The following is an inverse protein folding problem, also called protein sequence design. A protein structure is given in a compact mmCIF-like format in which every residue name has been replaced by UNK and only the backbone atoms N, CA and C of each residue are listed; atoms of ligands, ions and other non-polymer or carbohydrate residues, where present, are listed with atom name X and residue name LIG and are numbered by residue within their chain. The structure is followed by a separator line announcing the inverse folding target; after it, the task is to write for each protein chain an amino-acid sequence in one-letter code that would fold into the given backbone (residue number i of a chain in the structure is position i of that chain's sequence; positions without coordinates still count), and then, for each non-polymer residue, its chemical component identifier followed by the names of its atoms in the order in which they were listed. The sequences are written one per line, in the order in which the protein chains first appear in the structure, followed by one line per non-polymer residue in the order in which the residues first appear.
data_IF_193005811391
#
_entry.id   IF_193005811391
#
_cell.length_a   1.000
_cell.length_b   1.000
_cell.length_c   1.000
_cell.angle_alpha   90.00
_cell.angle_beta   90.00
_cell.angle_gamma   90.00
#
_symmetry.space_group_name_H-M   'P 1'
#
loop_
_entity.id
_entity.type
_entity.pdbx_description
1 polymer ?
#
# COMPACT_ATOMS: atom_id res chain seq x y z
N UNK A 1 -32.58 -18.98 30.57
CA UNK A 1 -33.11 -17.68 30.86
C UNK A 1 -30.96 -16.90 30.41
N UNK A 2 -29.84 -17.83 30.99
CA UNK A 2 -28.93 -17.40 30.34
C UNK A 2 -28.49 -17.76 28.99
N UNK A 3 -29.44 -18.02 28.07
CA UNK A 3 -29.12 -17.95 26.81
C UNK A 3 -29.39 -16.67 26.07
N UNK A 4 -30.68 -15.83 26.79
CA UNK A 4 -30.53 -14.51 26.03
C UNK A 4 -29.75 -13.30 26.37
N UNK A 5 -29.53 -13.34 26.91
CA UNK A 5 -28.30 -12.63 28.02
C UNK A 5 -27.04 -12.35 27.15
N UNK A 6 -26.69 -14.28 27.01
CA UNK A 6 -25.19 -14.70 26.12
C UNK A 6 -25.68 -14.29 24.82
N UNK A 7 -27.09 -14.47 24.00
CA UNK A 7 -27.14 -13.97 22.82
C UNK A 7 -26.80 -12.65 22.46
N UNK A 8 -27.16 -11.81 23.31
CA UNK A 8 -27.38 -10.18 23.02
C UNK A 8 -25.76 -9.67 23.70
N UNK A 9 -25.15 -10.34 24.19
CA UNK A 9 -23.78 -9.68 24.47
C UNK A 9 -23.14 -10.49 23.27
N UNK A 10 -23.42 -11.52 22.98
CA UNK A 10 -22.17 -11.38 21.53
C UNK A 10 -23.05 -11.49 20.32
N UNK A 11 -24.39 -10.48 20.03
CA UNK A 11 -24.32 -10.27 19.11
C UNK A 11 -23.83 -8.51 19.02
N UNK A 12 -23.95 -8.04 20.46
CA UNK A 12 -23.49 -6.82 20.76
C UNK A 12 -21.70 -6.73 20.73
N UNK A 13 -21.05 -7.74 21.01
CA UNK A 13 -19.90 -7.65 20.41
C UNK A 13 -19.63 -7.86 19.09
N UNK A 14 -20.23 -8.57 18.34
CA UNK A 14 -20.22 -8.91 17.10
C UNK A 14 -20.43 -7.51 16.34
N UNK A 15 -21.09 -6.86 16.81
CA UNK A 15 -21.55 -5.79 16.11
C UNK A 15 -20.32 -4.28 16.26
N UNK A 16 -19.97 -4.42 17.74
CA UNK A 16 -18.73 -3.68 17.81
C UNK A 16 -17.06 -3.77 17.19
N UNK A 17 -16.81 -5.34 17.15
CA UNK A 17 -15.64 -5.62 16.96
C UNK A 17 -15.14 -6.10 15.45
N UNK A 18 -16.21 -5.87 14.60
CA UNK A 18 -16.38 -6.19 13.29
C UNK A 18 -16.11 -5.27 12.58
N UNK A 19 -16.46 -3.76 12.89
CA UNK A 19 -16.31 -2.82 12.45
C UNK A 19 -14.45 -2.05 12.56
N UNK A 20 -14.29 -2.56 13.70
CA UNK A 20 -12.46 -2.14 14.26
C UNK A 20 -11.54 -3.21 13.28
N UNK A 21 -11.96 -4.18 13.40
CA UNK A 21 -11.15 -5.47 12.30
C UNK A 21 -11.39 -4.81 10.90
N UNK A 22 -12.68 -4.23 10.14
CA UNK A 22 -12.79 -3.96 9.16
C UNK A 22 -11.69 -2.41 8.77
N UNK A 23 -12.13 -1.69 9.44
CA UNK A 23 -11.08 -0.70 9.35
C UNK A 23 -10.06 -0.52 9.77
N UNK A 24 -9.85 -1.56 10.18
CA UNK A 24 -7.94 -1.86 10.39
C UNK A 24 -7.00 -1.91 8.86
N UNK A 25 -7.93 -3.11 8.22
CA UNK A 25 -7.46 -3.72 7.16
C UNK A 25 -7.56 -3.23 5.81
N UNK A 26 -8.71 -2.18 5.82
CA UNK A 26 -8.94 -1.00 4.86
C UNK A 26 -7.98 0.03 5.08
N UNK A 27 -7.87 0.55 6.17
CA UNK A 27 -6.58 1.61 6.55
C UNK A 27 -5.25 1.31 6.17
N UNK A 28 -4.73 0.45 6.89
CA UNK A 28 -3.12 -0.37 5.86
C UNK A 28 -3.09 -0.58 4.67
N UNK A 29 -4.21 -1.35 4.19
CA UNK A 29 -4.48 -1.30 2.29
C UNK A 29 -4.17 -0.14 1.55
N UNK A 30 -4.87 0.90 2.11
CA UNK A 30 -5.05 2.29 1.95
C UNK A 30 -3.30 2.63 1.66
N UNK A 31 -3.31 2.54 3.27
CA UNK A 31 -1.89 3.39 3.47
C UNK A 31 -1.12 2.81 2.42
N UNK A 32 -0.60 1.05 2.07
CA UNK A 32 0.28 0.81 1.24
C UNK A 32 0.16 1.38 -0.22
N UNK A 33 -0.81 1.37 -0.42
CA UNK A 33 -1.28 1.89 -1.88
C UNK A 33 -0.96 3.02 -1.96
N UNK A 34 -1.47 4.01 -1.12
CA UNK A 34 -0.71 5.67 -1.29
C UNK A 34 0.47 6.09 -0.78
N UNK A 35 1.32 5.45 -0.19
CA UNK A 35 2.61 5.70 -0.03
C UNK A 35 3.60 4.88 -1.30
N UNK A 36 3.12 4.02 -2.09
CA UNK A 36 4.06 3.67 -2.97
C UNK A 36 3.13 4.24 -4.25
N UNK A 37 2.12 4.53 -4.41
CA UNK A 37 1.61 5.99 -5.35
C UNK A 37 2.51 7.40 -5.72
N UNK A 38 2.49 7.45 -4.23
CA UNK A 38 3.50 8.84 -3.76
C UNK A 38 4.98 9.06 -4.44
N UNK A 39 5.28 7.50 -3.89
CA UNK A 39 7.08 7.31 -4.20
C UNK A 39 7.32 6.84 -5.57
N UNK A 40 6.13 5.78 -6.16
CA UNK A 40 6.25 6.20 -7.64
C UNK A 40 6.39 7.13 -8.68
N UNK A 41 5.25 7.87 -8.20
CA UNK A 41 5.31 9.60 -8.98
C UNK A 41 6.39 10.68 -8.52
N UNK A 42 7.04 10.24 -7.14
CA UNK A 42 8.22 11.40 -6.57
C UNK A 42 9.53 10.61 -7.88
N UNK A 43 9.77 9.13 -7.54
CA UNK A 43 10.50 8.95 -8.25
C UNK A 43 10.43 9.45 -9.65
N UNK A 44 9.37 9.03 -10.13
CA UNK A 44 9.59 9.14 -11.86
C UNK A 44 9.54 10.90 -12.10
N UNK A 45 9.02 11.56 -11.55
CA UNK A 45 9.31 12.84 -11.47
C UNK A 45 11.03 13.43 -11.76
N UNK A 46 11.31 12.86 -10.97
CA UNK A 46 13.13 13.37 -10.71
C UNK A 46 13.78 12.07 -12.38
N UNK A 47 13.44 10.69 -12.57
CA UNK A 47 13.77 10.31 -13.25
C UNK A 47 13.37 10.79 -14.56
N UNK A 48 12.22 11.37 -14.94
CA UNK A 48 11.92 12.04 -16.26
C UNK A 48 12.88 13.43 -16.33
N UNK A 49 13.05 14.21 -15.52
CA UNK A 49 13.79 14.92 -15.14
C UNK A 49 15.21 14.89 -15.80
N UNK A 50 16.05 13.23 -15.22
CA UNK A 50 17.18 12.71 -15.93
C UNK A 50 16.99 12.52 -16.80
N UNK A 51 16.31 12.09 -17.61
CA UNK A 51 16.03 11.41 -18.71
C UNK A 51 16.35 12.24 -19.98
N UNK A 52 15.92 13.60 -19.66
CA UNK A 52 15.87 14.57 -20.49
C UNK A 52 17.07 15.24 -20.25
N UNK A 53 17.90 15.43 -19.22
CA UNK A 53 19.53 15.61 -19.34
C UNK A 53 20.31 14.60 -19.82
N UNK A 54 20.06 13.40 -20.25
CA UNK A 54 20.24 12.90 -20.53
C UNK A 54 20.65 12.64 -22.08
N UNK A 55 19.24 13.04 -22.86
CA UNK A 55 19.16 13.51 -23.73
C UNK A 55 19.59 14.99 -24.08
N UNK A 56 19.66 16.09 -23.58
CA UNK A 56 20.00 16.91 -23.90
C UNK A 56 21.52 16.97 -23.79
N UNK A 57 22.36 16.33 -22.98
CA UNK A 57 23.73 16.13 -22.90
C UNK A 57 24.72 15.05 -24.32
N UNK A 58 24.20 14.16 -25.25
CA UNK A 58 24.18 13.10 -25.82
C UNK A 58 25.12 12.21 -24.93
N UNK A 59 24.65 12.07 -23.86
CA UNK A 59 25.23 11.26 -22.94
C UNK A 59 25.59 9.08 -23.42
N UNK A 60 24.61 9.28 -24.16
CA UNK A 60 24.34 7.61 -24.75
C UNK A 60 25.55 7.72 -25.79
N UNK A 61 25.77 8.93 -26.26
CA UNK A 61 27.53 8.68 -27.29
C UNK A 61 28.41 9.20 -26.36
N UNK A 62 28.40 9.88 -25.19
CA UNK A 62 29.24 10.19 -24.49
C UNK A 62 29.60 10.12 -22.86
N UNK A 63 29.12 8.81 -22.91
CA UNK A 63 28.63 7.96 -21.25
C UNK A 63 29.93 8.42 -20.05
N UNK A 64 30.76 9.26 -20.81
CA UNK A 64 31.74 9.57 -19.59
C UNK A 64 31.49 10.88 -18.69
N UNK A 65 30.57 11.60 -18.99
CA UNK A 65 29.77 12.39 -18.65
C UNK A 65 29.71 12.72 -16.49
N UNK A 66 31.14 13.57 -16.21
CA UNK A 66 30.72 12.92 -14.51
C UNK A 66 29.61 13.63 -13.84
N UNK A 67 29.21 14.44 -14.57
CA UNK A 67 27.66 15.16 -13.80
C UNK A 67 26.63 14.83 -13.83
N UNK A 68 26.07 13.56 -15.57
CA UNK A 68 25.15 12.52 -15.71
C UNK A 68 25.33 11.57 -14.42
N UNK A 69 26.82 11.12 -14.43
CA UNK A 69 26.98 9.89 -13.50
C UNK A 69 27.02 10.28 -12.12
N UNK A 70 26.88 11.52 -11.76
CA UNK A 70 26.89 11.89 -10.17
C UNK A 70 25.34 11.98 -9.92
N UNK A 71 24.37 12.42 -10.94
CA UNK A 71 23.22 12.64 -11.00
C UNK A 71 22.44 11.04 -10.84
N UNK A 72 23.08 10.12 -11.59
CA UNK A 72 22.24 8.85 -11.61
C UNK A 72 22.93 8.31 -9.98
N UNK A 73 24.00 8.04 -9.80
CA UNK A 73 24.55 8.32 -8.52
C UNK A 73 23.69 8.08 -7.44
N UNK A 74 23.01 9.53 -7.81
CA UNK A 74 22.39 10.45 -6.70
C UNK A 74 20.93 10.04 -6.65
N UNK A 75 20.79 9.44 -7.82
CA UNK A 75 19.02 8.93 -7.77
C UNK A 75 19.11 7.84 -7.01
N UNK A 76 19.87 6.61 -7.46
CA UNK A 76 19.99 5.57 -6.98
C UNK A 76 20.40 5.28 -5.36
N UNK A 77 21.38 5.99 -4.61
CA UNK A 77 21.51 6.39 -3.29
C UNK A 77 20.16 6.97 -2.41
N UNK A 78 19.53 7.75 -2.55
CA UNK A 78 18.82 8.53 -2.77
C UNK A 78 17.18 7.78 -2.48
N UNK A 79 16.83 6.69 -3.54
CA UNK A 79 16.16 6.11 -3.39
C UNK A 79 16.09 4.63 -2.93
N UNK A 80 17.20 4.29 -2.50
CA UNK A 80 17.56 3.07 -2.53
C UNK A 80 17.46 1.96 -3.36
N UNK A 81 18.12 2.32 -4.81
CA UNK A 81 17.49 1.50 -6.25
C UNK A 81 18.98 1.65 -6.89
N UNK A 82 18.52 0.89 -8.29
CA UNK A 82 19.51 1.03 -8.94
C UNK A 82 19.09 1.23 -10.27
N UNK A 83 19.90 2.36 -11.38
CA UNK A 83 19.29 3.13 -12.66
C UNK A 83 20.32 2.58 -13.45
N UNK A 84 19.92 2.43 -14.36
CA UNK A 84 20.27 1.55 -16.03
C UNK A 84 19.97 2.39 -17.19
N UNK A 85 20.73 2.57 -17.96
CA UNK A 85 20.68 3.35 -19.13
C UNK A 85 21.35 2.30 -19.91
N UNK A 86 19.99 2.14 -20.84
CA UNK A 86 19.98 1.53 -22.34
C UNK A 86 20.23 1.68 -23.32
N UNK A 87 21.09 1.21 -24.41
CA UNK A 87 20.90 2.34 -25.90
C UNK A 87 19.95 1.51 -26.84
N UNK A 88 19.96 2.25 -27.90
CA UNK A 88 18.93 1.77 -28.85
C UNK A 88 19.04 0.05 -29.45
N UNK A 89 20.66 -0.39 -29.41
CA UNK A 89 21.00 -1.80 -29.62
C UNK A 89 20.56 -2.65 -28.32
N UNK A 90 20.03 -2.09 -27.29
CA UNK A 90 19.62 -2.45 -25.87
C UNK A 90 20.77 -2.98 -25.19
N UNK A 91 21.74 -2.58 -25.35
CA UNK A 91 23.19 -2.50 -24.80
C UNK A 91 23.00 -1.46 -23.13
N UNK A 92 23.36 -2.37 -22.24
CA UNK A 92 23.53 -1.13 -20.57
C UNK A 92 24.86 -0.51 -20.96
N UNK A 93 24.60 0.65 -21.03
CA UNK A 93 25.60 1.43 -21.53
C UNK A 93 26.17 2.37 -19.91
N UNK A 94 24.93 1.99 -19.09
CA UNK A 94 25.58 2.83 -17.26
C UNK A 94 24.63 1.94 -17.16
N UNK A 95 25.25 1.35 -15.55
CA UNK A 95 24.58 0.93 -14.61
C UNK A 95 25.32 0.92 -12.90
N UNK A 96 24.27 1.91 -12.02
CA UNK A 96 25.06 2.42 -10.79
C UNK A 96 25.40 1.13 -10.19
N UNK A 97 24.69 -0.11 -10.13
CA UNK A 97 25.21 -1.17 -9.81
C UNK A 97 26.81 -1.68 -10.06
N UNK A 98 26.75 -1.34 -11.40
CA UNK A 98 27.89 -1.98 -12.35
C UNK A 98 27.94 -3.26 -12.16
N UNK A 99 27.24 -4.07 -12.35
CA UNK A 99 26.85 -5.55 -12.54
C UNK A 99 26.32 -5.88 -14.24
N UNK A 100 25.86 -5.26 -14.74
CA UNK A 100 25.91 -5.39 -16.08
C UNK A 100 25.97 -4.31 -17.50
N UNK A 101 26.70 -3.45 -16.61
CA UNK A 101 27.58 -2.53 -17.86
C UNK A 101 28.05 -3.51 -19.51
N UNK A 102 27.90 -3.08 -20.03
CA UNK A 102 27.94 -3.59 -21.91
C UNK A 102 27.36 -4.99 -21.89
N UNK A 103 26.42 -5.64 -20.97
CA UNK A 103 25.53 -6.80 -21.01
C UNK A 103 24.47 -6.18 -22.15
N UNK A 104 23.56 -7.10 -22.88
CA UNK A 104 22.89 -6.95 -23.25
C UNK A 104 21.08 -7.56 -22.45
N UNK A 105 20.25 -6.18 -22.47
CA UNK A 105 19.21 -6.85 -21.43
C UNK A 105 17.53 -6.46 -22.72
N UNK A 106 17.19 -7.13 -22.79
CA UNK A 106 15.75 -7.68 -23.15
C UNK A 106 14.42 -8.25 -22.63
N UNK A 107 13.63 -7.08 -22.36
CA UNK A 107 12.60 -7.75 -20.91
C UNK A 107 11.51 -6.74 -21.80
N UNK A 108 10.34 -7.34 -21.81
CA UNK A 108 9.42 -7.18 -21.99
C UNK A 108 8.80 -4.89 -21.97
N UNK A 109 8.93 -5.01 -20.66
CA UNK A 109 9.41 -3.29 -20.34
C UNK A 109 10.26 -2.67 -21.21
N UNK A 110 11.21 -2.63 -21.22
CA UNK A 110 12.22 -2.28 -22.20
C UNK A 110 12.07 -2.00 -24.03
N UNK A 111 11.37 -3.20 -24.48
CA UNK A 111 10.94 -3.27 -25.87
C UNK A 111 10.24 -2.36 -25.45
N UNK A 112 8.83 -2.23 -25.10
CA UNK A 112 7.10 -1.61 -25.10
C UNK A 112 8.31 -0.18 -24.59
N UNK A 113 9.16 0.42 -23.73
CA UNK A 113 9.64 1.54 -23.72
C UNK A 113 10.53 1.91 -24.88
N UNK A 114 11.10 1.20 -25.88
CA UNK A 114 11.44 1.37 -27.32
C UNK A 114 9.91 2.18 -28.26
N UNK A 115 9.14 1.47 -27.80
CA UNK A 115 8.14 2.20 -28.64
C UNK A 115 7.38 3.46 -27.89
N UNK A 116 8.07 4.22 -27.03
CA UNK A 116 8.03 5.09 -26.37
C UNK A 116 6.73 5.19 -25.36
N UNK A 117 6.30 3.98 -24.74
CA UNK A 117 5.57 3.68 -23.74
C UNK A 117 6.72 4.03 -21.93
N UNK A 118 6.18 4.23 -21.48
CA UNK A 118 6.44 4.71 -19.77
C UNK A 118 5.43 3.50 -19.03
N UNK A 119 6.67 2.50 -18.52
CA UNK A 119 6.24 1.49 -18.08
C UNK A 119 6.47 1.48 -16.04
N UNK A 120 5.73 1.64 -15.54
CA UNK A 120 5.50 1.28 -14.45
C UNK A 120 5.26 -0.17 -13.73
N UNK A 121 5.50 -0.46 -12.53
CA UNK A 121 5.74 -2.13 -12.12
C UNK A 121 5.96 -1.75 -10.88
N UNK A 122 4.73 -2.06 -9.88
CA UNK A 122 5.09 -2.39 -8.39
C UNK A 122 4.92 -4.00 -7.66
N UNK A 123 5.80 -4.68 -7.71
CA UNK A 123 6.40 -5.93 -6.77
C UNK A 123 5.96 -6.13 -5.48
N UNK A 124 4.86 -6.22 -5.04
CA UNK A 124 4.99 -6.41 -3.49
C UNK A 124 5.35 -7.48 -2.89
N UNK A 125 5.63 -8.84 -3.88
CA UNK A 125 6.32 -9.68 -3.37
C UNK A 125 7.68 -9.62 -2.69
N UNK A 126 8.81 -8.76 -3.58
CA UNK A 126 9.78 -8.41 -4.08
C UNK A 126 9.87 -7.32 -3.42
N UNK A 127 9.14 -6.50 -3.35
CA UNK A 127 8.79 -5.45 -2.68
C UNK A 127 10.18 -3.90 -3.77
N UNK A 128 9.78 -4.11 -5.12
CA UNK A 128 10.37 -3.22 -5.57
C UNK A 128 9.28 -2.24 -6.30
N UNK A 129 9.59 -1.48 -7.15
CA UNK A 129 9.23 -1.07 -7.84
C UNK A 129 9.61 -0.21 -9.14
N UNK A 130 10.01 -0.93 -10.01
CA UNK A 130 10.18 -0.69 -11.27
C UNK A 130 9.73 0.10 -12.53
N UNK A 131 10.88 0.76 -13.06
CA UNK A 131 10.28 2.34 -14.01
C UNK A 131 10.85 2.14 -15.09
N UNK A 132 10.47 1.62 -16.31
CA UNK A 132 10.74 2.26 -17.69
C UNK A 132 10.22 3.41 -18.24
N UNK A 133 11.90 4.36 -18.98
CA UNK A 133 11.31 5.51 -19.39
C UNK A 133 12.12 5.81 -20.76
N UNK A 134 11.45 6.08 -21.83
CA UNK A 134 11.77 6.21 -23.05
C UNK A 134 12.85 7.41 -22.81
N UNK A 135 13.96 7.25 -23.68
CA UNK A 135 14.97 8.76 -23.80
C UNK A 135 14.41 8.99 -25.35
N UNK A 136 13.47 9.97 -25.23
CA UNK A 136 13.16 11.01 -26.51
C UNK A 136 13.92 12.12 -26.90
N UNK A 137 14.75 11.99 -28.45
CA UNK A 137 15.24 13.07 -29.18
C UNK A 137 14.12 13.10 -30.09
N UNK A 138 14.05 15.06 -30.08
CA UNK A 138 13.17 15.53 -30.75
C UNK A 138 14.24 16.00 -31.72
N UNK A 139 13.56 15.60 -33.45
CA UNK A 139 14.96 16.25 -34.17
C UNK A 139 13.81 17.78 -34.51
N UNK A 140 14.56 19.20 -34.38
CA UNK A 140 14.01 20.19 -34.44
C UNK A 140 13.64 20.70 -35.93
N UNK A 141 14.04 20.03 -36.77
CA UNK A 141 13.61 20.14 -38.76
C UNK A 141 12.79 19.45 -38.66
N UNK A 142 12.11 18.34 -38.38
CA UNK A 142 10.79 18.06 -38.81
C UNK A 142 9.92 16.72 -37.90
N UNK A 143 10.06 17.71 -36.50
CA UNK A 143 9.13 17.70 -35.84
C UNK A 143 9.49 15.94 -35.06
N UNK A 144 10.16 15.09 -35.96
CA UNK A 144 10.18 13.62 -35.29
C UNK A 144 10.79 13.21 -33.90
N UNK A 145 10.47 12.47 -33.57
CA UNK A 145 10.35 12.13 -31.85
C UNK A 145 10.71 10.78 -32.40
N UNK A 146 12.36 10.80 -32.01
CA UNK A 146 13.14 9.05 -32.00
C UNK A 146 12.90 8.52 -30.85
N UNK A 147 12.85 7.22 -30.25
CA UNK A 147 13.57 6.47 -28.59
C UNK A 147 15.03 6.59 -29.07
N UNK A 148 15.86 6.87 -28.65
CA UNK A 148 17.35 6.90 -28.46
C UNK A 148 18.06 5.61 -27.53
N UNK A 149 17.17 5.29 -26.08
CA UNK A 149 17.23 4.58 -25.28
C UNK A 149 16.18 4.37 -24.78
N UNK A 150 16.63 3.55 -23.41
CA UNK A 150 15.72 3.77 -22.52
C UNK A 150 16.37 3.97 -21.05
N UNK A 151 16.10 4.48 -20.32
CA UNK A 151 16.60 4.67 -18.74
C UNK A 151 15.32 3.35 -17.78
N UNK A 152 16.39 2.45 -16.99
CA UNK A 152 15.30 1.47 -16.07
C UNK A 152 15.88 1.96 -14.90
N UNK A 153 15.06 2.03 -14.14
CA UNK A 153 15.27 2.50 -12.14
C UNK A 153 14.40 1.46 -11.70
N UNK A 154 15.31 0.83 -10.93
CA UNK A 154 14.75 -0.15 -9.58
C UNK A 154 14.53 0.33 -8.62
N UNK A 155 13.57 0.75 -7.85
CA UNK A 155 13.90 0.65 -5.99
C UNK A 155 12.82 0.09 -5.35
N UNK A 156 13.84 -0.17 -4.42
CA UNK A 156 13.48 -1.04 -2.81
C UNK A 156 12.40 -0.15 -2.10
N UNK A 157 11.20 -0.96 -1.79
CA UNK A 157 10.23 -0.28 -1.10
C UNK A 157 10.27 -1.20 0.56
N UNK A 158 11.26 -1.26 0.79
CA UNK A 158 11.57 -2.09 2.06
C UNK A 158 11.10 -0.86 3.15
N UNK A 159 11.21 0.35 3.15
CA UNK A 159 11.02 1.86 3.76
C UNK A 159 9.51 1.91 4.04
N UNK A 160 8.92 1.43 2.95
CA UNK A 160 7.39 1.56 3.41
C UNK A 160 6.61 0.54 3.78
N UNK A 161 7.54 -0.98 3.68
CA UNK A 161 6.97 -2.14 4.50
C UNK A 161 7.35 -1.99 6.06
N UNK A 162 7.98 -1.17 6.38
CA UNK A 162 9.12 -1.06 7.80
C UNK A 162 7.91 -0.54 8.46
N UNK A 163 7.59 0.58 7.30
CA UNK A 163 6.63 1.90 8.46
C UNK A 163 5.28 1.16 8.36
N UNK A 164 4.73 0.27 7.60
CA UNK A 164 3.34 -0.24 7.84
C UNK A 164 3.70 -1.42 8.61
N UNK A 165 4.80 -1.77 8.99
CA UNK A 165 4.84 -2.81 10.10
C UNK A 165 4.81 -2.32 11.67
N UNK A 166 5.16 -1.26 11.63
CA UNK A 166 5.17 0.05 12.65
C UNK A 166 3.74 0.28 12.70
N UNK A 167 3.09 0.37 12.21
CA UNK A 167 1.64 1.21 12.31
C UNK A 167 0.82 -0.18 12.16
N UNK A 168 0.94 -1.22 11.65
CA UNK A 168 0.41 -2.49 12.20
C UNK A 168 0.43 -2.40 13.42
N UNK A 169 1.46 -2.70 14.16
CA UNK A 169 2.11 -2.99 15.29
C UNK A 169 1.09 -2.17 16.21
N UNK A 170 1.31 -0.95 16.15
CA UNK A 170 0.44 0.02 17.05
C UNK A 170 -1.04 0.05 16.92
N UNK A 171 -1.08 0.26 15.15
CA UNK A 171 -2.76 -0.43 15.32
C UNK A 171 -3.57 -1.53 16.11
N UNK A 172 -2.03 -2.62 16.52
CA UNK A 172 -2.84 -4.10 16.89
C UNK A 172 -3.23 -3.48 18.53
N UNK A 173 -2.52 -2.72 18.84
CA UNK A 173 -2.58 -2.36 20.35
C UNK A 173 -3.71 -1.28 20.64
N UNK A 174 -3.82 -0.51 20.00
CA UNK A 174 -5.41 0.59 20.36
C UNK A 174 -6.81 -0.67 19.71
N UNK A 175 -6.59 -1.53 18.90
CA UNK A 175 -7.50 -2.57 18.09
C UNK A 175 -7.62 -3.73 19.62
N UNK A 176 -7.14 -3.59 20.22
CA UNK A 176 -7.66 -4.47 21.43
C UNK A 176 -7.99 -3.62 22.71
N UNK A 177 -7.34 -2.45 23.28
CA UNK A 177 -8.00 -1.83 23.75
C UNK A 177 -9.22 -1.67 23.27
N UNK A 178 -9.62 -1.60 22.28
CA UNK A 178 -11.27 -1.46 21.82
C UNK A 178 -12.03 -2.25 21.65
N UNK A 179 -11.98 -3.71 21.49
CA UNK A 179 -12.30 -4.70 21.84
C UNK A 179 -12.19 -5.02 22.93
N UNK A 180 -11.27 -4.84 24.07
CA UNK A 180 -11.68 -4.64 25.50
C UNK A 180 -12.90 -3.76 26.35
N UNK A 181 -12.89 -2.34 25.45
CA UNK A 181 -14.13 -2.00 25.84
C UNK A 181 -15.17 -2.29 25.15
N UNK A 182 -15.41 -2.57 24.16
CA UNK A 182 -16.33 -3.22 23.44
C UNK A 182 -17.25 -4.58 24.51
N UNK A 183 -16.06 -5.48 25.22
CA UNK A 183 -16.56 -6.39 25.38
C UNK A 183 -17.43 -5.91 26.90
N UNK A 184 -16.85 -5.18 27.50
CA UNK A 184 -16.80 -4.22 28.90
C UNK A 184 -18.20 -3.55 28.66
N UNK A 185 -18.24 -2.92 27.69
CA UNK A 185 -20.05 -2.12 27.58
C UNK A 185 -20.71 -3.30 27.35
N UNK A 186 -20.76 -3.98 26.93
CA UNK A 186 -21.44 -5.21 26.25
C UNK A 186 -22.04 -5.97 27.33
N UNK A 187 -21.12 -6.36 28.52
CA UNK A 187 -21.77 -7.21 29.62
C UNK A 187 -22.82 -6.08 30.41
N UNK A 188 -22.10 -4.91 30.43
CA UNK A 188 -22.59 -4.05 30.91
C UNK A 188 -24.20 -3.39 30.46
N UNK A 189 -24.53 -3.49 29.48
CA UNK A 189 -25.92 -2.81 28.81
C UNK A 189 -26.77 -4.20 28.77
N UNK A 190 -25.89 -5.16 28.25
CA UNK A 190 -26.84 -6.34 28.62
C UNK A 190 -27.71 -6.67 29.56
N UNK A 191 -26.63 -6.45 31.47
CA UNK A 191 -26.81 -6.61 31.89
C UNK A 191 -27.96 -5.75 32.49
N UNK A 192 -28.09 -4.60 32.12
CA UNK A 192 -28.86 -3.24 32.61
C UNK A 192 -30.32 -3.27 31.65
N UNK A 193 -30.41 -4.07 30.20
CA UNK A 193 -31.18 -4.07 29.66
C UNK A 193 -32.20 -5.69 30.00
N UNK A 194 -31.67 -6.80 30.55
CA UNK A 194 -32.34 -8.08 31.27
C UNK A 194 -33.03 -7.75 32.53
N UNK A 195 -32.09 -6.46 33.25
CA UNK A 195 -33.01 -6.24 34.78
C UNK A 195 -34.58 -6.38 34.30
N UNK A 196 -35.02 -4.99 34.02
CA UNK A 196 -36.36 -4.99 33.89
C UNK A 196 -37.20 -5.87 33.44
N UNK A 197 -37.01 -6.87 32.58
CA UNK A 197 -37.79 -7.62 31.83
C UNK A 197 -38.19 -9.21 32.93
N UNK A 198 -36.99 -9.27 34.17
CA UNK A 198 -37.00 -10.25 34.58
C UNK A 198 -37.97 -9.74 35.70
N UNK A 199 -38.04 -8.77 36.41
CA UNK A 199 -38.93 -7.80 37.04
C UNK A 199 -40.40 -8.08 36.64
N UNK A 200 -40.70 -7.52 35.32
CA UNK A 200 -42.07 -7.53 34.77
C UNK A 200 -42.34 -9.11 34.29
N UNK A 201 -41.72 -10.04 33.91
CA UNK A 201 -41.81 -11.84 33.97
C UNK A 201 -42.31 -12.23 35.82
N UNK A 202 -41.72 -11.70 36.80
CA UNK A 202 -41.94 -11.76 37.98
C UNK A 202 -43.32 -11.43 38.81
N UNK A 203 -43.69 -10.31 37.55
CA UNK A 203 -45.06 -9.72 38.41
C UNK A 203 -46.41 -10.47 37.71
N UNK A 204 -46.05 -10.62 35.93
CA UNK A 204 -47.06 -11.76 35.45
C UNK A 204 -47.23 -12.62 36.08
N UNK A 205 -46.05 -13.30 36.13
CA UNK A 205 -46.22 -14.75 37.34
C UNK A 205 -47.07 -14.76 38.33
N UNK A 206 -46.54 -13.59 39.50
CA UNK A 206 -47.32 -13.51 40.59
C UNK A 206 -49.21 -13.00 40.38
N UNK A 207 -49.20 -12.64 39.55
CA UNK A 207 -50.52 -12.29 38.99
C UNK A 207 -51.52 -13.43 38.51
N UNK A 208 -51.11 -13.98 37.61
CA UNK A 208 -51.43 -15.59 37.08
C UNK A 208 -51.56 -16.61 38.36
N UNK A 209 -50.67 -16.80 39.40
CA UNK A 209 -50.67 -17.40 40.57
C UNK A 209 -51.73 -16.71 41.76
N UNK A 210 -51.95 -15.41 41.39
CA UNK A 210 -53.19 -14.64 42.79
C UNK A 210 -54.63 -15.00 41.62
N UNK A 211 -54.62 -15.07 40.48
CA UNK A 211 -56.45 -15.73 39.86
C UNK A 211 -56.63 -17.10 40.39
N UNK A 212 -55.70 -17.52 40.33
CA UNK A 212 -55.99 -19.55 40.57
C UNK A 212 -56.36 -19.72 42.21
N UNK A 213 -55.99 -18.91 43.00
CA UNK A 213 -56.21 -19.44 44.35
C UNK A 213 -57.77 -18.48 44.07
N UNK A 214 -57.97 -17.62 44.02
CA UNK A 214 -59.65 -16.77 44.00
C UNK A 214 -60.40 -17.55 43.38
N UNK A 215 -60.67 -18.60 42.01
CA UNK A 215 -61.34 -19.35 41.38
C UNK A 215 -61.47 -20.62 41.91
N UNK A 216 -61.05 -20.91 43.46
CA UNK A 216 -61.04 -22.63 43.81
C UNK A 216 -62.25 -22.16 45.23
N UNK A 217 -62.34 -20.63 45.62
CA UNK A 217 -63.19 -21.21 46.52
C UNK A 217 -64.51 -20.11 46.39
#
# INVERSE_FOLDING_TARGET
MNSLRFRLVLLLILIGVIPCVLLRIGMLNSYENRAVSLRTSEILSQAKILANQIVSNDYLENSGSPTINAQLEQLSTIYDGRVMIISDTFQVVKDTYKLDEKKTIISEEVIKSFYGEEITKYDSKYRYIEMTIPLVRTDQENESRQVIGVMMVSVSTDSISLNLDYLATNTRIIELICIFTVIFASVIIAGQMVRPFHKMSKSIDEIQTGYGEDALS
#
